data_IF_012798258445
#
_entry.id   IF_012798258445
#
_cell.length_a   1.000
_cell.length_b   1.000
_cell.length_c   1.000
_cell.angle_alpha   90.00
_cell.angle_beta   90.00
_cell.angle_gamma   90.00
#
_symmetry.space_group_name_H-M   'P 1'
#
loop_
_entity.id
_entity.type
_entity.pdbx_description
1 polymer ?
#
# COMPACT_ATOMS: atom_id res chain seq x y z
N UNK A 1 -7.10 -11.26 -8.78
CA UNK A 1 -8.02 -10.15 -9.31
C UNK A 1 -8.76 -10.78 -10.30
N UNK A 2 -8.82 -11.48 -10.99
CA UNK A 2 -10.16 -11.76 -11.69
C UNK A 2 -11.88 -12.04 -11.02
N UNK A 3 -11.70 -12.81 -9.93
CA UNK A 3 -12.82 -13.21 -9.39
C UNK A 3 -13.32 -11.45 -8.91
N UNK A 4 -12.99 -10.37 -8.30
CA UNK A 4 -13.08 -9.46 -7.81
C UNK A 4 -14.14 -8.63 -9.14
N UNK A 5 -13.05 -8.51 -10.55
CA UNK A 5 -14.00 -7.64 -11.37
C UNK A 5 -15.42 -8.15 -11.46
N UNK A 6 -15.87 -10.02 -11.39
CA UNK A 6 -17.41 -10.18 -11.56
C UNK A 6 -18.51 -9.66 -10.65
N UNK A 7 -17.82 -8.75 -9.50
CA UNK A 7 -18.70 -8.28 -8.76
C UNK A 7 -19.04 -7.20 -9.09
N UNK A 8 -18.36 -5.98 -10.15
CA UNK A 8 -19.02 -4.66 -10.46
C UNK A 8 -19.77 -4.61 -11.55
N UNK A 9 -21.02 -3.95 -11.45
CA UNK A 9 -21.60 -3.37 -12.20
C UNK A 9 -21.33 -3.82 -14.31
N UNK A 10 -21.74 -3.81 -14.46
CA UNK A 10 -21.69 -3.80 -16.15
C UNK A 10 -21.64 -2.41 -16.81
N UNK A 11 -19.72 -1.81 -17.25
CA UNK A 11 -20.13 -1.04 -17.66
C UNK A 11 -18.66 0.48 -16.99
N UNK A 12 -18.10 -0.06 -15.97
CA UNK A 12 -17.80 0.30 -15.02
C UNK A 12 -16.35 0.16 -15.96
N UNK A 13 -15.81 1.65 -15.84
CA UNK A 13 -14.13 1.15 -16.43
C UNK A 13 -13.26 1.93 -15.67
N UNK A 14 -12.61 0.58 -14.97
CA UNK A 14 -11.44 0.76 -13.98
C UNK A 14 -10.37 0.77 -15.11
N UNK A 15 -9.71 2.05 -14.17
CA UNK A 15 -8.82 2.75 -15.09
C UNK A 15 -7.86 2.26 -13.48
N UNK A 16 -7.14 1.48 -13.55
CA UNK A 16 -5.56 1.50 -12.78
C UNK A 16 -4.51 1.61 -13.52
N UNK A 17 -3.39 1.86 -12.63
CA UNK A 17 -2.50 2.13 -13.09
C UNK A 17 -1.26 1.10 -12.00
N UNK A 18 -0.74 -0.02 -12.59
CA UNK A 18 0.66 -0.52 -11.95
C UNK A 18 1.68 0.07 -11.77
N UNK A 19 1.64 0.81 -10.47
CA UNK A 19 3.15 1.58 -10.03
C UNK A 19 4.21 1.20 -9.22
N UNK A 20 5.32 0.75 -9.78
CA UNK A 20 6.47 -0.36 -8.88
C UNK A 20 7.76 0.18 -8.95
N UNK A 21 7.97 0.60 -7.79
CA UNK A 21 9.16 0.85 -6.95
C UNK A 21 10.11 -0.54 -6.93
N UNK A 22 11.60 -0.04 -7.86
CA UNK A 22 12.85 -1.33 -7.06
C UNK A 22 13.39 -0.51 -6.47
N UNK A 23 13.47 -0.61 -5.47
CA UNK A 23 14.81 -0.31 -4.18
C UNK A 23 15.10 -1.50 -3.21
N UNK A 24 16.14 -0.69 -3.09
CA UNK A 24 17.46 -1.78 -2.50
C UNK A 24 17.30 -1.49 -1.07
N UNK A 25 16.50 -0.74 -0.89
CA UNK A 25 16.20 -0.14 1.12
C UNK A 25 14.89 -0.99 1.60
N UNK A 26 15.78 -1.73 2.21
CA UNK A 26 14.87 -3.07 2.84
C UNK A 26 14.61 -2.42 3.99
N UNK A 27 14.31 -0.98 4.64
CA UNK A 27 13.98 -0.59 5.45
C UNK A 27 13.21 0.11 5.68
N UNK A 28 12.63 0.32 3.89
CA UNK A 28 11.05 0.84 3.74
C UNK A 28 10.08 -0.45 3.94
N UNK A 29 10.52 -2.31 3.73
CA UNK A 29 9.92 -2.69 4.02
C UNK A 29 9.90 -3.92 5.68
N UNK A 30 10.50 -2.93 6.43
CA UNK A 30 10.32 -3.05 7.92
C UNK A 30 8.90 -2.61 8.41
N UNK A 31 8.24 -3.37 9.20
CA UNK A 31 7.22 -2.86 9.86
C UNK A 31 6.78 -3.42 11.46
N UNK A 32 7.24 -2.24 12.40
CA UNK A 32 7.42 -2.71 13.70
C UNK A 32 8.13 -4.21 13.93
N UNK A 33 9.35 -4.25 13.53
CA UNK A 33 10.61 -5.02 13.54
C UNK A 33 10.57 -6.16 13.06
N UNK A 34 9.07 -5.96 11.88
CA UNK A 34 9.32 -7.29 10.78
C UNK A 34 9.96 -6.91 9.62
N UNK A 35 10.25 -7.44 8.71
CA UNK A 35 10.78 -7.28 7.44
C UNK A 35 9.39 -7.74 6.49
N UNK A 36 8.72 -7.48 5.97
CA UNK A 36 7.83 -7.73 4.75
C UNK A 36 8.55 -7.88 3.05
N UNK A 37 8.23 -9.01 2.68
CA UNK A 37 9.03 -9.10 0.74
C UNK A 37 8.18 -8.58 0.04
N UNK A 38 7.12 -7.81 0.06
CA UNK A 38 6.03 -6.98 -0.75
C UNK A 38 4.98 -5.96 -0.04
N UNK A 39 5.11 -5.00 -0.58
CA UNK A 39 3.89 -4.27 -0.43
C UNK A 39 2.72 -3.75 -1.34
N UNK A 40 1.89 -3.78 -1.23
CA UNK A 40 0.95 -3.29 -2.11
C UNK A 40 -0.37 -1.92 -1.78
N UNK A 41 -0.06 -0.89 -2.63
CA UNK A 41 -0.80 0.09 -1.88
C UNK A 41 -1.81 0.30 -2.99
N UNK A 42 -3.12 0.84 -2.95
CA UNK A 42 -4.47 0.70 -3.33
C UNK A 42 -4.65 2.28 -3.29
N UNK A 43 -4.65 3.18 -4.32
CA UNK A 43 -4.73 4.31 -4.09
C UNK A 43 -6.26 5.17 -5.14
N UNK A 44 -7.22 5.03 -3.58
CA UNK A 44 -8.15 5.93 -4.00
C UNK A 44 -8.26 7.32 -3.88
N UNK A 45 -9.54 7.76 -4.23
CA UNK A 45 -9.74 9.50 -4.35
C UNK A 45 -9.39 10.17 -3.26
N UNK A 46 -10.32 9.60 -2.08
CA UNK A 46 -10.35 9.81 -0.52
C UNK A 46 -8.99 9.20 0.54
N UNK A 47 -9.08 7.62 -0.17
CA UNK A 47 -8.66 6.99 0.82
C UNK A 47 -7.31 6.03 0.11
N UNK A 48 -6.37 5.65 1.23
CA UNK A 48 -5.36 5.34 0.38
C UNK A 48 -5.38 3.26 1.58
N UNK A 49 -5.18 2.48 0.65
CA UNK A 49 -5.55 1.22 1.46
C UNK A 49 -3.85 0.59 1.19
N UNK A 50 -3.47 -0.29 1.98
CA UNK A 50 -2.07 -1.13 2.30
C UNK A 50 -2.51 -2.23 2.57
N UNK A 51 -1.45 -3.15 1.86
CA UNK A 51 -1.27 -4.42 2.40
C UNK A 51 0.24 -5.03 2.33
N UNK A 52 1.00 -5.48 3.92
CA UNK A 52 2.35 -5.74 3.64
C UNK A 52 2.26 -7.21 3.71
N UNK A 53 2.84 -7.74 2.81
CA UNK A 53 3.37 -9.45 2.67
C UNK A 53 4.54 -9.89 2.80
N UNK A 54 4.82 -11.10 3.94
CA UNK A 54 5.23 -11.52 3.85
C UNK A 54 5.39 -13.58 3.70
N UNK A 55 6.51 -13.94 2.52
CA UNK A 55 5.73 -14.76 1.85
C UNK A 55 6.43 -16.33 2.49
N UNK A 56 7.74 -15.91 3.28
CA UNK A 56 8.93 -16.98 3.93
C UNK A 56 9.43 -16.31 4.63
N UNK A 57 9.64 -17.27 5.94
CA UNK A 57 9.11 -18.30 6.29
C UNK A 57 7.63 -18.37 7.58
N UNK A 58 7.56 -16.90 6.94
CA UNK A 58 6.20 -16.77 8.24
C UNK A 58 5.34 -16.15 7.34
N UNK A 59 4.07 -16.82 7.05
CA UNK A 59 2.84 -15.58 6.07
C UNK A 59 2.22 -14.44 7.33
N UNK A 60 3.44 -13.55 7.27
CA UNK A 60 2.54 -12.42 7.74
C UNK A 60 2.04 -11.48 6.48
N UNK A 61 0.99 -11.04 7.17
CA UNK A 61 0.14 -9.85 6.49
C UNK A 61 -0.20 -8.96 7.42
N UNK A 62 0.12 -7.26 6.76
CA UNK A 62 -0.96 -6.21 7.81
C UNK A 62 -1.32 -5.90 6.74
N UNK A 63 -2.40 -5.48 7.00
CA UNK A 63 -3.60 -4.66 6.09
C UNK A 63 -3.95 -2.97 6.83
N UNK A 64 -4.66 -2.04 6.33
CA UNK A 64 -5.15 -1.25 6.57
C UNK A 64 -5.62 0.03 5.93
N UNK A 65 -6.11 0.53 6.17
CA UNK A 65 -6.17 2.37 5.47
C UNK A 65 -6.30 3.08 5.91
N UNK A 66 -6.12 4.51 5.15
CA UNK A 66 -6.22 5.89 5.99
C UNK A 66 -6.64 7.00 4.67
N UNK A 67 -7.13 8.14 5.07
CA UNK A 67 -7.46 9.08 4.47
C UNK A 67 -5.76 10.04 3.80
N UNK A 68 -4.86 10.12 3.60
CA UNK A 68 -3.72 10.45 3.31
C UNK A 68 -4.27 11.42 1.93
N UNK A 69 -3.83 12.95 2.04
CA UNK A 69 -3.58 13.91 0.64
C UNK A 69 -2.58 13.36 0.49
N UNK A 70 -2.42 12.79 -0.53
CA UNK A 70 -1.64 12.65 -1.81
C UNK A 70 -2.42 12.89 -2.99
N UNK A 71 -1.06 13.45 -4.15
CA UNK A 71 -1.08 13.61 -5.73
C UNK A 71 -1.14 12.46 -6.27
N UNK A 72 -2.21 11.69 -6.82
CA UNK A 72 -1.53 10.58 -7.80
C UNK A 72 -1.19 10.51 -8.78
N UNK A 73 0.27 11.95 -9.20
CA UNK A 73 0.33 11.59 -10.56
C UNK A 73 1.19 11.00 -10.61
N UNK A 74 1.66 10.44 -12.14
CA UNK A 74 3.21 9.59 -11.67
C UNK A 74 4.58 9.88 -11.12
N UNK A 75 4.77 11.35 -12.14
CA UNK A 75 5.78 11.93 -11.21
C UNK A 75 5.57 12.15 -9.86
N UNK A 76 4.39 12.65 -9.21
CA UNK A 76 4.36 13.17 -7.96
C UNK A 76 4.68 11.83 -7.13
N UNK A 77 4.24 10.63 -7.35
CA UNK A 77 4.21 9.80 -6.81
C UNK A 77 6.33 9.00 -6.70
N UNK A 78 6.84 9.04 -8.09
CA UNK A 78 8.02 8.88 -7.69
C UNK A 78 8.84 10.04 -7.02
N UNK A 79 8.09 10.87 -6.52
CA UNK A 79 8.67 11.74 -5.31
C UNK A 79 8.23 12.02 -4.41
N UNK A 80 6.54 11.23 -4.01
CA UNK A 80 6.44 11.30 -2.71
C UNK A 80 6.20 9.80 -2.04
N UNK A 81 6.38 8.76 -2.56
CA UNK A 81 6.27 7.73 -1.69
C UNK A 81 7.49 7.21 -0.21
N UNK A 82 8.14 8.04 -0.04
CA UNK A 82 8.73 7.62 0.85
C UNK A 82 8.05 8.03 2.26
N UNK A 83 7.31 9.79 1.62
CA UNK A 83 6.27 10.35 2.64
C UNK A 83 5.47 9.51 2.82
N UNK A 84 4.85 8.63 1.77
CA UNK A 84 3.65 7.78 1.95
C UNK A 84 3.81 6.44 2.82
N UNK A 85 4.81 6.02 2.78
CA UNK A 85 5.53 4.90 3.65
C UNK A 85 5.95 5.57 4.42
N UNK A 86 6.68 6.47 4.89
CA UNK A 86 6.71 7.24 6.44
C UNK A 86 4.93 7.41 7.10
N UNK A 87 4.32 8.28 6.59
CA UNK A 87 3.10 8.04 6.93
C UNK A 87 1.92 6.75 7.54
N UNK A 88 2.17 5.75 6.57
CA UNK A 88 1.84 4.35 6.74
C UNK A 88 2.20 3.53 8.13
N UNK A 89 3.51 3.94 7.82
CA UNK A 89 4.21 3.38 9.23
C UNK A 89 3.60 4.14 10.43
N UNK A 90 3.37 5.31 10.38
CA UNK A 90 2.98 6.24 11.71
C UNK A 90 2.12 6.13 12.05
N UNK A 91 1.12 5.87 11.14
CA UNK A 91 -1.08 5.29 11.45
C UNK A 91 -0.26 3.94 11.64
N UNK A 92 0.28 3.05 11.36
CA UNK A 92 0.37 1.29 12.13
C UNK A 92 1.06 1.30 13.32
N UNK A 93 2.47 1.96 13.81
CA UNK A 93 2.58 2.22 14.91
C UNK A 93 1.31 2.90 16.18
N UNK A 94 0.15 3.75 15.83
CA UNK A 94 -0.33 4.38 16.59
C UNK A 94 -1.73 3.59 16.76
N UNK A 95 -2.17 2.54 15.79
CA UNK A 95 -3.22 1.68 16.22
C UNK A 95 -2.62 0.71 17.12
N UNK A 96 -1.66 0.73 17.77
CA UNK A 96 -1.07 -0.33 19.24
C UNK A 96 -2.13 0.48 20.48
N UNK A 97 -2.79 1.65 20.10
CA UNK A 97 -3.67 1.50 21.59
C UNK A 97 -4.95 1.31 21.34
N UNK A 98 -4.93 -0.22 21.74
CA UNK A 98 -6.18 -0.12 22.08
C UNK A 98 -6.67 -1.51 22.99
#
# INVERSE_FOLDING_TARGET
MLREHSKLPPGVNLRYSEWRIITGDVDLFKVEGCRFDKIMLVLGEENISWVFYQNMPLHRRIEGSACLPVSYCGCCLNNQYLDIMKKIKQTLSRTKLR
#
